data_IF_240880667429
#
_entry.id   IF_240880667429
#
_cell.length_a   1.000
_cell.length_b   1.000
_cell.length_c   1.000
_cell.angle_alpha   90.00
_cell.angle_beta   90.00
_cell.angle_gamma   90.00
#
_symmetry.space_group_name_H-M   'P 1'
#
loop_
_entity.id
_entity.type
_entity.pdbx_description
1 polymer ?
#
# COMPACT_ATOMS: atom_id res chain seq x y z
N UNK A 1 14.23 -24.40 17.69
CA UNK A 1 15.54 -23.79 16.96
C UNK A 1 15.54 -22.41 16.77
N UNK A 2 16.21 -21.61 17.42
CA UNK A 2 16.19 -19.96 17.14
C UNK A 2 16.58 -20.09 15.49
N UNK A 3 15.80 -18.84 14.93
CA UNK A 3 15.77 -18.88 13.28
C UNK A 3 17.26 -18.15 12.78
N UNK A 4 17.68 -17.83 13.92
CA UNK A 4 18.79 -16.72 13.85
C UNK A 4 20.28 -17.08 14.08
N UNK A 5 20.91 -17.45 13.04
CA UNK A 5 22.60 -17.49 13.47
C UNK A 5 23.63 -16.54 13.03
N UNK A 6 23.90 -15.82 14.18
CA UNK A 6 24.94 -14.72 13.88
C UNK A 6 25.95 -15.00 12.88
N UNK A 7 26.45 -16.30 12.81
CA UNK A 7 27.80 -16.43 12.20
C UNK A 7 27.26 -16.73 10.49
N UNK A 8 25.95 -16.67 10.38
CA UNK A 8 25.90 -16.94 8.67
C UNK A 8 25.22 -15.61 8.24
N UNK A 9 25.20 -14.52 9.00
CA UNK A 9 25.05 -13.30 8.45
C UNK A 9 25.73 -12.15 8.44
N UNK A 10 27.05 -11.54 7.50
CA UNK A 10 27.53 -10.67 7.58
C UNK A 10 28.85 -10.88 6.21
N UNK A 11 27.95 -11.66 5.35
CA UNK A 11 28.82 -11.21 3.57
C UNK A 11 28.34 -10.08 3.28
N UNK A 12 28.19 -9.02 3.78
CA UNK A 12 27.79 -7.63 3.23
C UNK A 12 29.17 -7.09 3.30
N UNK A 13 29.59 -6.79 1.95
CA UNK A 13 30.54 -5.64 1.92
C UNK A 13 30.80 -4.46 3.24
N UNK A 14 32.01 -4.05 3.43
CA UNK A 14 32.19 -3.13 4.57
C UNK A 14 31.84 -2.09 3.79
N UNK A 15 30.50 -0.74 4.35
CA UNK A 15 30.19 0.13 3.69
C UNK A 15 31.46 1.24 4.02
N UNK A 16 31.83 1.06 2.70
CA UNK A 16 33.65 1.85 2.68
C UNK A 16 33.16 3.07 1.68
N UNK A 17 34.60 3.94 1.53
CA UNK A 17 34.54 4.91 0.52
C UNK A 17 34.26 4.56 -1.22
N UNK A 18 34.61 3.61 -1.08
CA UNK A 18 34.48 2.63 -2.77
C UNK A 18 33.55 2.09 -2.93
N UNK A 19 32.59 1.22 -1.70
CA UNK A 19 31.27 0.86 -2.08
C UNK A 19 30.47 2.52 -2.28
N UNK A 20 30.72 2.95 -1.26
CA UNK A 20 29.75 4.31 -1.30
C UNK A 20 30.02 5.33 -2.75
N UNK A 21 31.17 4.76 -3.24
CA UNK A 21 31.66 5.76 -4.55
C UNK A 21 31.00 5.15 -5.73
N UNK A 22 30.59 3.65 -5.50
CA UNK A 22 29.89 2.70 -6.85
C UNK A 22 28.56 2.90 -7.10
N UNK A 23 28.01 2.73 -5.23
CA UNK A 23 26.38 2.99 -5.38
C UNK A 23 25.80 4.24 -6.18
N UNK A 24 25.39 3.64 -7.11
CA UNK A 24 24.41 4.20 -8.20
C UNK A 24 23.10 4.90 -7.52
N UNK A 25 22.37 5.94 -7.50
CA UNK A 25 21.16 5.95 -6.87
C UNK A 25 20.09 4.94 -7.67
N UNK A 26 19.24 4.04 -7.09
CA UNK A 26 18.53 2.96 -7.40
C UNK A 26 17.36 4.03 -7.77
N UNK A 27 16.91 4.11 -9.16
CA UNK A 27 15.45 4.78 -8.93
C UNK A 27 14.07 3.73 -8.85
N UNK A 28 14.37 3.21 -7.84
CA UNK A 28 13.44 2.07 -7.51
C UNK A 28 12.23 2.29 -6.53
N UNK A 29 11.87 2.50 -6.96
CA UNK A 29 10.21 2.89 -6.62
C UNK A 29 9.26 2.44 -7.62
N UNK A 30 8.02 2.09 -7.21
CA UNK A 30 7.38 1.83 -8.16
C UNK A 30 7.43 2.99 -8.26
N UNK A 31 6.73 2.79 -10.37
CA UNK A 31 6.42 4.25 -10.67
C UNK A 31 5.00 5.12 -10.19
N UNK A 32 5.16 5.82 -10.13
CA UNK A 32 4.11 6.84 -9.31
C UNK A 32 2.89 6.43 -10.79
N UNK A 33 1.92 5.96 -9.77
CA UNK A 33 0.57 6.19 -10.43
C UNK A 33 0.38 7.48 -11.00
N UNK A 34 -0.37 8.00 -12.25
CA UNK A 34 -0.49 8.96 -12.79
C UNK A 34 -2.24 9.26 -11.55
N UNK A 35 -2.89 8.71 -11.44
CA UNK A 35 -4.23 8.63 -10.58
C UNK A 35 -4.11 7.95 -9.60
N UNK A 36 -3.47 8.40 -8.51
CA UNK A 36 -3.65 7.72 -7.24
C UNK A 36 -4.93 7.52 -6.68
N UNK A 37 -5.62 6.72 -5.68
CA UNK A 37 -6.65 7.02 -5.01
C UNK A 37 -6.17 7.28 -4.11
N UNK A 38 -7.28 8.58 -3.60
CA UNK A 38 -6.76 9.43 -3.12
C UNK A 38 -7.55 8.91 -1.54
N UNK A 39 -6.46 9.14 -0.09
CA UNK A 39 -7.64 8.97 1.12
C UNK A 39 -8.78 10.02 1.39
N UNK A 40 -9.52 9.82 1.35
CA UNK A 40 -10.88 10.74 1.86
C UNK A 40 -11.25 10.66 3.72
N UNK A 41 -11.43 11.36 4.10
CA UNK A 41 -11.72 11.26 5.55
C UNK A 41 -13.20 11.34 4.97
N UNK A 42 -14.22 10.51 5.46
CA UNK A 42 -15.74 10.83 5.26
C UNK A 42 -16.53 10.19 6.53
N UNK A 43 -17.44 10.34 6.67
CA UNK A 43 -18.40 10.00 7.73
C UNK A 43 -19.46 9.48 7.30
N UNK A 44 -20.05 7.79 7.96
CA UNK A 44 -21.11 7.10 7.48
C UNK A 44 -21.82 6.42 8.03
N UNK A 45 -23.01 6.32 8.81
CA UNK A 45 -23.97 5.75 9.16
C UNK A 45 -23.08 4.46 9.85
N UNK A 46 -23.54 4.05 11.45
CA UNK A 46 -23.02 3.46 12.16
C UNK A 46 -23.36 1.98 11.76
N UNK A 47 -24.90 1.56 11.23
CA UNK A 47 -25.85 1.25 10.41
C UNK A 47 -25.02 0.39 9.21
N UNK A 48 -24.93 1.10 8.70
CA UNK A 48 -24.36 1.42 7.10
C UNK A 48 -22.88 0.69 6.97
N UNK A 49 -21.82 1.21 8.17
CA UNK A 49 -20.22 0.77 8.02
C UNK A 49 -20.36 -0.51 8.45
N UNK A 50 -21.45 -1.43 9.62
CA UNK A 50 -21.25 -2.81 10.25
C UNK A 50 -22.11 -3.11 9.37
N UNK A 51 -23.04 -2.95 8.47
CA UNK A 51 -23.19 -3.82 7.21
C UNK A 51 -22.47 -3.89 6.38
N UNK A 52 -21.62 -3.10 6.01
CA UNK A 52 -20.15 -3.05 5.02
C UNK A 52 -19.26 -4.23 5.80
N UNK A 53 -19.01 -4.09 6.76
CA UNK A 53 -17.62 -4.81 7.42
C UNK A 53 -18.10 -6.29 7.19
N UNK A 54 -19.80 -6.34 7.78
CA UNK A 54 -20.31 -7.61 7.93
C UNK A 54 -20.31 -8.37 6.71
N UNK A 55 -20.16 -7.72 5.24
CA UNK A 55 -20.15 -8.27 3.96
C UNK A 55 -18.79 -8.76 3.64
N UNK A 56 -17.96 -8.70 4.94
CA UNK A 56 -16.81 -9.39 4.47
C UNK A 56 -15.37 -8.83 4.17
N UNK A 57 -14.40 -9.07 3.48
CA UNK A 57 -12.66 -8.66 3.36
C UNK A 57 -13.17 -8.10 1.72
N UNK A 58 -12.46 -6.96 2.06
CA UNK A 58 -12.41 -6.06 0.42
C UNK A 58 -13.59 -4.78 0.06
N UNK A 59 -14.87 -5.20 1.41
CA UNK A 59 -15.80 -4.17 1.73
C UNK A 59 -15.66 -2.50 1.33
N UNK A 60 -14.62 -2.55 1.39
CA UNK A 60 -13.84 -1.13 0.66
C UNK A 60 -13.87 -0.23 -0.62
N UNK A 61 -13.25 -1.80 -0.99
CA UNK A 61 -13.22 -2.31 -2.34
C UNK A 61 -14.64 -2.15 -3.07
N UNK A 62 -15.45 -2.86 -2.78
CA UNK A 62 -16.69 -2.84 -2.83
C UNK A 62 -17.68 -1.32 -3.33
N UNK A 63 -17.26 -0.95 -1.79
CA UNK A 63 -17.90 0.93 -1.43
C UNK A 63 -17.13 1.90 -2.70
N UNK A 64 -15.94 1.36 -2.84
CA UNK A 64 -15.25 2.70 -4.10
C UNK A 64 -16.18 2.44 -5.27
N UNK A 65 -16.15 0.97 -5.96
CA UNK A 65 -16.56 0.26 -7.28
C UNK A 65 -17.93 1.06 -6.98
N UNK A 66 -19.05 0.91 -6.20
CA UNK A 66 -20.31 1.21 -5.65
C UNK A 66 -20.46 2.84 -6.38
N UNK A 67 -19.24 3.55 -5.25
CA UNK A 67 -19.65 5.17 -5.85
C UNK A 67 -19.07 5.49 -7.38
N UNK A 68 -17.99 4.63 -7.80
CA UNK A 68 -17.57 5.22 -8.87
C UNK A 68 -19.22 4.69 -9.95
N UNK A 69 -19.59 3.42 -9.73
CA UNK A 69 -20.92 3.48 -10.79
C UNK A 69 -22.00 4.76 -10.50
N UNK A 70 -22.15 5.25 -9.44
CA UNK A 70 -23.42 6.00 -9.43
C UNK A 70 -22.91 7.25 -9.70
N UNK A 71 -21.28 7.55 -9.92
CA UNK A 71 -20.96 8.76 -10.61
C UNK A 71 -21.02 8.83 -11.99
N UNK A 72 -20.86 6.78 -12.30
CA UNK A 72 -20.51 7.31 -13.78
C UNK A 72 -22.34 7.18 -14.49
N UNK A 73 -22.69 6.76 -13.63
CA UNK A 73 -24.59 7.01 -13.70
C UNK A 73 -25.50 8.80 -13.57
N UNK A 74 -24.09 9.19 -13.20
CA UNK A 74 -24.96 11.04 -13.10
C UNK A 74 -25.90 10.43 -11.94
N UNK A 75 -25.79 9.74 -11.14
CA UNK A 75 -27.00 9.60 -9.74
C UNK A 75 -26.71 11.08 -8.89
N UNK A 76 -25.25 11.26 -8.43
CA UNK A 76 -24.17 12.27 -7.83
C UNK A 76 -23.36 13.09 -8.36
#
# INVERSE_FOLDING_TARGET
>A
MPVFDPELHDDNPAIDADFMAGMKPSRRGRPRLEAPKVEVKIRLDAATVDHLRGSGPGWQTRVNAALADLVAAGRI
#
